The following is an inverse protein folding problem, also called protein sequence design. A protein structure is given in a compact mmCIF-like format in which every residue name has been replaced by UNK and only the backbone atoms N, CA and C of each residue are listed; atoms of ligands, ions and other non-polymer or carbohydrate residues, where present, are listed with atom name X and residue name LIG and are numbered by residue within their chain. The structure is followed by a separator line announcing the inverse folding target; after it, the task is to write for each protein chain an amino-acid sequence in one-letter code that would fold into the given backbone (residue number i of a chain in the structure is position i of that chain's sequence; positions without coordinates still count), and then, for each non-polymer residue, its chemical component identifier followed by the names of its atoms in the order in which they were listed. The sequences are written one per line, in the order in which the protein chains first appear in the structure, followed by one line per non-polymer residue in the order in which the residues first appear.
data_IF_500730823003
#
_entry.id   IF_500730823003
#
_cell.length_a   1.000
_cell.length_b   1.000
_cell.length_c   1.000
_cell.angle_alpha   90.00
_cell.angle_beta   90.00
_cell.angle_gamma   90.00
#
_symmetry.space_group_name_H-M   'P 1'
#
loop_
_entity.id
_entity.type
_entity.pdbx_description
1 polymer ?
#
# COMPACT_ATOMS: atom_id res chain seq x y z
N UNK A 1 -8.97 -13.35 40.00
CA UNK A 1 -9.99 -13.39 38.73
C UNK A 1 -9.77 -11.63 37.73
N UNK A 2 -9.71 -10.99 38.64
CA UNK A 2 -9.54 -9.72 37.72
C UNK A 2 -8.44 -9.59 36.97
N UNK A 3 -6.99 -10.02 37.57
CA UNK A 3 -5.86 -10.06 36.62
C UNK A 3 -6.03 -10.91 35.77
N UNK A 4 -6.48 -12.11 35.93
CA UNK A 4 -6.70 -13.12 34.46
C UNK A 4 -7.77 -12.56 33.75
N UNK A 5 -9.06 -11.75 33.77
CA UNK A 5 -9.33 -11.18 32.80
C UNK A 5 -8.87 -9.86 32.07
N UNK A 6 -8.62 -9.50 32.90
CA UNK A 6 -7.30 -8.04 32.65
C UNK A 6 -6.44 -8.47 31.53
N UNK A 7 -5.54 -9.94 31.56
CA UNK A 7 -4.87 -10.23 30.37
C UNK A 7 -5.53 -10.71 28.97
N UNK A 8 -6.49 -11.16 29.72
CA UNK A 8 -7.51 -12.03 28.29
C UNK A 8 -7.58 -10.82 27.46
N UNK A 9 -7.98 -9.53 28.18
CA UNK A 9 -8.98 -8.03 27.51
C UNK A 9 -7.51 -7.73 26.71
N UNK A 10 -6.43 -7.71 26.95
CA UNK A 10 -4.53 -7.14 26.61
C UNK A 10 -4.56 -7.90 25.64
N UNK A 11 -4.74 -9.40 25.23
CA UNK A 11 -4.34 -10.54 24.67
C UNK A 11 -5.42 -9.79 23.21
N UNK A 12 -6.41 -9.93 23.30
CA UNK A 12 -7.39 -9.38 22.85
C UNK A 12 -7.67 -8.45 21.77
N UNK A 13 -7.10 -7.20 22.59
CA UNK A 13 -6.68 -5.74 21.85
C UNK A 13 -5.47 -6.07 21.49
N UNK A 14 -4.36 -6.70 21.69
CA UNK A 14 -3.11 -6.94 21.27
C UNK A 14 -3.36 -7.32 19.67
N UNK A 15 -4.21 -8.95 19.77
CA UNK A 15 -4.34 -9.39 18.62
C UNK A 15 -5.51 -9.11 17.30
N UNK A 16 -6.59 -8.05 18.00
CA UNK A 16 -7.35 -7.36 16.83
C UNK A 16 -6.23 -6.22 16.92
N UNK A 17 -5.29 -5.24 17.22
CA UNK A 17 -4.61 -4.45 16.28
C UNK A 17 -3.15 -4.69 15.20
N UNK A 18 -2.67 -6.19 15.88
CA UNK A 18 -2.02 -7.16 15.26
C UNK A 18 -2.42 -7.62 13.70
N UNK A 19 -3.86 -7.79 13.84
CA UNK A 19 -4.26 -8.31 12.25
C UNK A 19 -4.82 -7.20 11.71
N UNK A 20 -5.20 -6.06 12.20
CA UNK A 20 -5.58 -4.84 11.08
C UNK A 20 -4.68 -4.43 10.74
N UNK A 21 -3.24 -3.94 11.70
CA UNK A 21 -2.02 -3.71 10.84
C UNK A 21 -1.53 -4.61 10.25
N UNK A 22 -1.62 -5.69 10.63
CA UNK A 22 -1.03 -7.33 9.50
C UNK A 22 -1.76 -6.74 8.10
N UNK A 23 -3.56 -6.85 8.52
CA UNK A 23 -4.03 -6.77 6.84
C UNK A 23 -3.78 -5.72 5.91
N UNK A 24 -3.47 -4.86 6.75
CA UNK A 24 -2.99 -3.19 6.15
C UNK A 24 -1.36 -3.54 5.41
N UNK A 25 -0.22 -4.18 6.18
CA UNK A 25 0.50 -4.64 4.85
C UNK A 25 0.25 -5.68 3.95
N UNK A 26 -0.50 -6.30 4.40
CA UNK A 26 -0.95 -7.41 3.16
C UNK A 26 -1.22 -6.47 2.31
N UNK A 27 -2.21 -5.37 2.06
CA UNK A 27 -2.83 -4.94 1.20
C UNK A 27 -1.72 -3.93 0.36
N UNK A 28 -0.99 -3.23 1.18
CA UNK A 28 0.28 -2.64 0.69
C UNK A 28 1.36 -3.41 -0.59
N UNK A 29 1.60 -4.25 0.52
CA UNK A 29 2.50 -5.45 -0.86
C UNK A 29 1.38 -6.00 -1.56
N UNK A 30 0.63 -6.34 -1.86
CA UNK A 30 -0.27 -6.66 -3.24
C UNK A 30 -0.69 -5.25 -4.06
N UNK A 31 -0.79 -4.20 -3.50
CA UNK A 31 -0.81 -3.27 -4.29
C UNK A 31 0.56 -2.65 -4.73
N UNK A 32 1.62 -3.12 -4.38
CA UNK A 32 3.01 -2.74 -4.81
C UNK A 32 3.65 -3.38 -6.00
N UNK A 33 3.15 -4.80 -5.20
CA UNK A 33 3.52 -5.77 -6.53
C UNK A 33 2.65 -5.64 -8.10
N UNK A 34 1.17 -5.44 -7.82
CA UNK A 34 0.18 -4.91 -8.79
C UNK A 34 0.60 -4.06 -9.37
N UNK A 35 1.09 -2.92 -9.06
CA UNK A 35 1.63 -1.66 -9.62
C UNK A 35 3.59 -2.36 -10.51
N UNK A 36 4.06 -2.96 -9.58
CA UNK A 36 5.29 -3.12 -10.10
C UNK A 36 4.86 -4.51 -11.55
N UNK A 37 3.97 -4.91 -11.56
CA UNK A 37 3.42 -6.03 -12.64
C UNK A 37 2.79 -4.91 -13.90
N UNK A 38 2.11 -3.77 -13.54
CA UNK A 38 1.82 -2.83 -14.34
C UNK A 38 2.27 -2.11 -14.91
N UNK A 39 4.11 -1.45 -14.17
CA UNK A 39 4.76 -0.46 -15.01
C UNK A 39 5.48 -1.98 -15.85
N UNK A 40 5.92 -3.10 -15.13
CA UNK A 40 6.36 -3.77 -15.84
C UNK A 40 5.90 -4.53 -17.37
N UNK A 41 4.73 -4.41 -17.43
CA UNK A 41 4.76 -4.77 -18.61
C UNK A 41 3.34 -3.82 -19.42
N UNK A 42 3.80 -2.47 -19.26
CA UNK A 42 3.42 -1.33 -19.63
C UNK A 42 3.28 -1.35 -21.30
N UNK A 43 4.41 -1.53 -21.49
CA UNK A 43 4.68 -1.88 -23.27
C UNK A 43 4.50 -0.47 -24.02
N UNK A 44 3.21 -0.14 -24.68
CA UNK A 44 3.87 1.33 -25.71
C UNK A 44 2.67 2.00 -24.67
N UNK A 45 2.29 1.85 -23.43
CA UNK A 45 0.88 2.68 -22.68
C UNK A 45 1.70 3.91 -22.30
N UNK A 46 1.03 4.91 -22.68
CA UNK A 46 2.40 6.11 -21.79
C UNK A 46 1.70 6.46 -20.57
N UNK A 47 2.51 7.23 -19.55
CA UNK A 47 2.83 7.68 -18.64
C UNK A 47 1.17 7.66 -17.59
N UNK A 48 0.55 8.27 -18.80
CA UNK A 48 -0.73 9.28 -17.86
C UNK A 48 -1.82 7.54 -18.13
N UNK A 49 -1.64 6.86 -18.72
CA UNK A 49 -2.32 5.17 -19.28
C UNK A 49 -1.57 4.46 -17.79
N UNK A 50 -0.68 4.74 -17.59
CA UNK A 50 -0.39 3.70 -16.14
C UNK A 50 -0.36 4.09 -14.74
N UNK A 51 -0.53 5.94 -14.68
CA UNK A 51 -1.03 6.24 -13.83
C UNK A 51 -1.98 6.22 -13.45
N UNK A 52 -3.26 6.00 -14.54
CA UNK A 52 -4.62 5.79 -14.46
C UNK A 52 -4.98 4.36 -13.96
N UNK A 53 -3.87 3.48 -14.40
CA UNK A 53 -4.12 1.79 -13.86
C UNK A 53 -3.84 1.40 -12.37
N UNK A 54 -2.62 2.94 -11.85
CA UNK A 54 -2.49 2.60 -10.48
C UNK A 54 -3.26 3.05 -9.43
N UNK A 55 -3.96 4.07 -10.05
CA UNK A 55 -5.29 4.75 -9.46
C UNK A 55 -6.27 3.74 -9.19
N UNK A 56 -6.85 2.96 -10.50
CA UNK A 56 -7.49 1.70 -10.40
C UNK A 56 -7.05 0.67 -8.87
N UNK A 57 -6.27 0.78 -9.35
CA UNK A 57 -5.16 -0.85 -8.34
C UNK A 57 -5.38 -0.13 -7.38
N UNK A 58 -4.83 0.95 -6.35
CA UNK A 58 -5.59 1.70 -5.31
C UNK A 58 -7.16 1.44 -4.85
N UNK A 59 -7.96 1.94 -6.28
CA UNK A 59 -9.79 1.50 -5.55
C UNK A 59 -9.20 -0.04 -5.26
N UNK A 60 -9.25 -0.81 -6.05
CA UNK A 60 -9.19 -2.28 -6.28
C UNK A 60 -8.93 -2.85 -4.49
N UNK A 61 -7.96 -2.11 -3.97
CA UNK A 61 -7.00 -2.66 -2.73
C UNK A 61 -7.46 -1.54 -1.83
N UNK A 62 -8.64 -0.76 -1.77
CA UNK A 62 -8.86 0.35 -0.53
C UNK A 62 -7.59 1.25 -0.30
N UNK A 63 -6.67 1.59 -1.19
CA UNK A 63 -5.51 2.03 -0.95
C UNK A 63 -5.79 3.79 -1.55
N UNK A 64 -5.72 4.51 0.08
CA UNK A 64 -6.14 5.68 -0.04
C UNK A 64 -4.77 6.80 -0.35
N UNK A 65 -4.61 6.42 -1.57
CA UNK A 65 -3.56 7.30 -2.30
C UNK A 65 -3.61 8.57 -3.17
N UNK A 66 -3.62 9.59 -3.00
CA UNK A 66 -3.57 11.06 -4.06
C UNK A 66 -2.87 10.99 -5.34
N UNK A 67 -3.42 11.95 -6.03
CA UNK A 67 -2.13 11.99 -7.70
C UNK A 67 -1.39 12.65 -7.13
N UNK A 68 -1.47 14.08 -6.28
CA UNK A 68 0.11 14.39 -5.86
C UNK A 68 1.42 13.56 -5.49
N UNK A 69 0.49 12.56 -4.60
CA UNK A 69 1.81 11.79 -3.83
C UNK A 69 2.23 10.66 -4.71
N UNK A 70 1.84 10.50 -6.05
CA UNK A 70 2.43 9.56 -7.10
C UNK A 70 3.24 10.09 -7.72
N UNK A 71 4.43 9.71 -7.71
CA UNK A 71 5.33 10.09 -8.99
C UNK A 71 5.88 9.16 -9.70
N UNK A 72 5.83 9.62 -11.19
CA UNK A 72 5.72 8.67 -12.43
C UNK A 72 7.02 9.51 -13.37
N UNK A 73 8.00 8.54 -13.39
CA UNK A 73 9.69 8.64 -14.07
C UNK A 73 9.77 7.49 -14.79
N UNK A 74 9.88 7.85 -16.40
CA UNK A 74 10.28 7.31 -17.21
C UNK A 74 11.63 7.54 -17.71
N UNK A 75 13.01 6.86 -17.74
CA UNK A 75 14.10 7.00 -18.37
C UNK A 75 15.03 6.13 -18.93
N UNK A 76 15.24 5.82 -20.16
CA UNK A 76 15.94 5.31 -20.75
C UNK A 76 15.83 3.53 -20.29
N UNK A 77 14.44 2.98 -20.78
CA UNK A 77 14.01 1.77 -20.46
C UNK A 77 13.53 1.28 -19.14
N UNK A 78 13.59 2.36 -18.61
CA UNK A 78 13.28 2.13 -17.36
C UNK A 78 12.11 3.10 -16.00
N UNK A 79 11.28 2.54 -16.20
CA UNK A 79 10.19 3.09 -14.81
C UNK A 79 9.87 2.96 -13.58
N UNK A 80 10.30 3.99 -12.86
CA UNK A 80 10.34 4.80 -11.49
C UNK A 80 8.84 5.08 -11.34
N UNK A 81 8.25 4.11 -9.90
CA UNK A 81 6.87 5.30 -9.55
C UNK A 81 7.21 5.09 -7.95
N UNK A 82 7.47 6.49 -7.62
CA UNK A 82 7.43 6.68 -6.32
C UNK A 82 5.77 7.18 -5.75
N UNK A 83 5.62 6.81 -4.08
CA UNK A 83 4.37 7.30 -3.76
C UNK A 83 4.52 6.88 -2.40
N UNK A 84 3.21 7.69 -1.64
CA UNK A 84 3.14 7.41 -0.48
C UNK A 84 1.55 7.38 -0.19
N UNK A 85 1.04 7.26 0.55
CA UNK A 85 -0.08 7.33 1.42
C UNK A 85 -0.21 7.29 2.90
N UNK A 86 -1.38 7.66 3.65
CA UNK A 86 -1.62 7.78 5.11
C UNK A 86 -3.07 6.68 5.27
N UNK A 87 -2.94 5.60 5.61
CA UNK A 87 -4.07 4.80 6.18
C UNK A 87 -4.25 5.39 7.59
N UNK A 88 -5.43 5.15 7.69
CA UNK A 88 -5.91 5.06 9.62
C UNK A 88 -6.37 3.70 9.72
N UNK A 89 -5.65 3.34 10.79
CA UNK A 89 -5.97 2.14 11.34
C UNK A 89 -6.32 2.03 12.59
N UNK A 90 -7.60 1.59 12.77
CA UNK A 90 -7.81 1.64 14.33
C UNK A 90 -7.32 0.64 14.78
N UNK A 91 -6.65 0.91 15.67
CA UNK A 91 -5.93 -0.23 16.64
C UNK A 91 -6.55 -0.73 17.67
N UNK A 92 -7.20 -0.03 18.13
CA UNK A 92 -8.81 0.11 19.48
C UNK A 92 -9.58 0.37 19.32
N UNK A 93 -11.09 0.19 19.76
CA UNK A 93 -12.23 0.58 19.55
C UNK A 93 -11.82 2.47 20.22
N UNK A 94 -12.12 3.13 19.00
CA UNK A 94 -12.04 4.74 19.25
C UNK A 94 -11.29 5.19 19.07
N UNK A 95 -10.10 4.40 19.21
CA UNK A 95 -8.22 4.68 19.00
C UNK A 95 -8.10 4.64 17.72
N UNK A 96 -7.93 5.70 16.76
CA UNK A 96 -7.33 5.53 15.32
C UNK A 96 -5.91 6.08 14.86
N UNK A 97 -5.16 5.73 14.28
CA UNK A 97 -3.95 5.73 14.24
C UNK A 97 -3.64 5.73 12.71
N UNK A 98 -2.95 7.26 12.36
CA UNK A 98 -2.65 7.15 10.78
C UNK A 98 -1.68 6.64 10.52
N UNK A 99 -1.44 5.54 9.81
CA UNK A 99 -0.35 4.81 9.47
C UNK A 99 0.32 5.09 7.87
N UNK A 100 1.50 5.64 7.52
CA UNK A 100 2.40 6.33 6.45
C UNK A 100 2.40 5.11 5.95
N UNK A 101 2.10 4.40 4.93
CA UNK A 101 3.09 3.55 4.10
C UNK A 101 3.20 3.86 2.62
N UNK A 102 4.84 3.83 2.30
CA UNK A 102 5.77 4.51 1.15
C UNK A 102 5.71 3.32 0.53
N UNK A 103 5.78 3.60 -0.91
CA UNK A 103 6.04 2.68 -1.98
C UNK A 103 7.60 3.24 -3.03
N UNK A 104 8.41 2.25 -3.19
CA UNK A 104 9.08 2.52 -4.51
C UNK A 104 9.38 1.49 -5.47
N UNK A 105 8.89 1.87 -6.63
CA UNK A 105 8.74 0.71 -7.65
C UNK A 105 10.09 1.14 -8.41
N UNK A 106 10.86 0.20 -9.42
CA UNK A 106 11.92 0.60 -10.21
C UNK A 106 12.06 -1.00 -11.01
N UNK A 107 11.34 -0.25 -12.22
CA UNK A 107 11.26 -1.40 -13.29
C UNK A 107 12.46 -1.03 -14.70
N UNK A 108 12.97 -1.90 -15.27
CA UNK A 108 13.90 -2.51 -15.90
C UNK A 108 12.98 -2.59 -17.33
N UNK A 109 12.75 -2.13 -18.32
CA UNK A 109 12.04 -2.98 -19.41
C UNK A 109 13.25 -3.11 -20.88
N UNK A 110 12.67 -3.92 -21.07
CA UNK A 110 13.43 -4.52 -22.03
C UNK A 110 14.63 -5.04 -21.91
N UNK A 111 15.04 -4.64 -20.81
CA UNK A 111 16.37 -5.13 -20.82
C UNK A 111 17.50 -6.23 -20.91
N UNK A 112 16.57 -7.50 -20.81
CA UNK A 112 17.07 -8.38 -20.97
C UNK A 112 16.33 -9.63 -21.81
#
# INVERSE_FOLDING_TARGET
MIKLILKLVVVALLANASWRVGSAYVAHYKFEDAVQQAALFRGSKTDEALRQRIFELASDYDIPVDEQDVTLMTALHQTTVDGSYTRIIELAPGFKYPWEFTFHINTLQGTL
#
